data_IF_327161973332
#
_entry.id   IF_327161973332
#
_cell.length_a   1.000
_cell.length_b   1.000
_cell.length_c   1.000
_cell.angle_alpha   90.00
_cell.angle_beta   90.00
_cell.angle_gamma   90.00
#
_symmetry.space_group_name_H-M   'P 1'
#
loop_
_entity.id
_entity.type
_entity.pdbx_description
1 polymer ?
#
# COMPACT_ATOMS: atom_id res chain seq x y z
N UNK A 1 4.16 16.49 8.32
CA UNK A 1 4.25 14.80 7.44
C UNK A 1 4.71 14.59 6.53
N UNK A 2 5.95 13.70 6.87
CA UNK A 2 6.68 12.81 5.76
C UNK A 2 5.80 12.71 4.43
N UNK A 3 5.98 12.91 3.53
CA UNK A 3 5.07 13.10 1.73
C UNK A 3 6.11 11.22 1.70
N UNK A 4 5.16 10.77 1.20
CA UNK A 4 6.14 9.13 0.72
C UNK A 4 6.68 9.63 -0.38
N UNK A 5 8.07 8.89 -0.57
CA UNK A 5 9.10 9.72 -1.30
C UNK A 5 9.16 9.42 -2.58
N UNK A 6 8.95 10.15 -3.63
CA UNK A 6 8.28 9.40 -5.24
C UNK A 6 8.84 8.71 -5.80
N UNK A 7 9.71 7.36 -5.05
CA UNK A 7 10.23 6.05 -5.22
C UNK A 7 9.25 5.28 -4.21
N UNK A 8 8.43 5.26 -3.65
CA UNK A 8 7.77 4.35 -3.36
C UNK A 8 6.04 4.91 -3.73
N UNK A 9 6.16 4.51 -5.17
CA UNK A 9 4.53 4.42 -6.07
C UNK A 9 4.33 3.22 -6.31
N UNK A 10 2.77 2.89 -5.70
CA UNK A 10 2.61 1.51 -6.37
C UNK A 10 1.63 2.00 -7.45
N UNK A 11 1.98 0.64 -8.30
CA UNK A 11 0.52 0.62 -9.50
C UNK A 11 -0.31 -0.31 -9.02
N UNK A 12 -1.83 0.45 -9.30
CA UNK A 12 -3.17 -0.41 -9.14
C UNK A 12 -3.40 -0.69 -10.50
N UNK A 13 -3.60 -1.90 -10.60
CA UNK A 13 -3.96 -2.40 -12.18
C UNK A 13 -5.56 -2.70 -11.55
N UNK A 14 -6.61 -1.98 -13.18
CA UNK A 14 -8.18 -2.36 -12.44
C UNK A 14 -8.10 -2.11 -14.37
N UNK A 15 -9.91 -2.71 -14.96
CA UNK A 15 -10.24 -2.70 -15.70
C UNK A 15 -10.90 -1.30 -16.30
N UNK A 16 -10.87 -1.01 -17.21
CA UNK A 16 -11.28 0.49 -18.17
C UNK A 16 -12.63 0.91 -16.90
N UNK A 17 -13.33 0.30 -17.06
CA UNK A 17 -14.76 0.60 -16.75
C UNK A 17 -14.83 0.84 -15.14
N UNK A 18 -14.12 0.22 -14.26
CA UNK A 18 -13.16 0.71 -13.09
C UNK A 18 -12.51 1.65 -13.06
N UNK A 19 -11.96 2.04 -13.88
CA UNK A 19 -11.13 3.65 -14.39
C UNK A 19 -11.54 4.54 -14.58
N UNK A 20 -12.57 4.36 -15.31
CA UNK A 20 -13.67 5.39 -15.79
C UNK A 20 -14.89 5.69 -14.40
N UNK A 21 -15.25 4.84 -13.68
CA UNK A 21 -15.91 5.18 -12.59
C UNK A 21 -14.98 5.66 -11.38
N UNK A 22 -14.10 5.44 -11.31
CA UNK A 22 -12.87 6.48 -10.13
C UNK A 22 -12.55 7.56 -10.88
N UNK A 23 -12.18 7.71 -11.91
CA UNK A 23 -12.20 9.21 -12.74
C UNK A 23 -13.30 10.25 -12.73
N UNK A 24 -14.59 9.75 -12.59
CA UNK A 24 -15.66 10.59 -12.22
C UNK A 24 -16.19 10.73 -10.72
N UNK A 25 -15.62 9.69 -9.46
CA UNK A 25 -15.55 9.99 -8.33
C UNK A 25 -14.86 10.80 -7.66
N UNK A 26 -13.26 10.81 -8.59
CA UNK A 26 -12.41 11.44 -7.91
C UNK A 26 -12.81 12.87 -8.38
N UNK A 27 -13.37 13.32 -9.79
CA UNK A 27 -13.55 14.83 -10.05
C UNK A 27 -14.42 15.47 -8.96
N UNK A 28 -16.07 14.34 -9.07
CA UNK A 28 -16.63 14.87 -7.90
C UNK A 28 -16.62 14.73 -6.24
N UNK A 29 -15.43 14.66 -5.66
CA UNK A 29 -14.87 14.66 -4.69
C UNK A 29 -13.83 15.86 -4.87
N UNK A 30 -13.09 16.91 -5.88
CA UNK A 30 -12.04 17.79 -6.47
C UNK A 30 -11.16 17.36 -6.00
N UNK A 31 -10.59 15.67 -6.31
CA UNK A 31 -9.38 15.45 -5.91
C UNK A 31 -8.93 14.59 -7.16
N UNK A 32 -7.39 14.52 -7.50
CA UNK A 32 -6.80 13.96 -8.41
C UNK A 32 -7.45 12.56 -8.19
N UNK A 33 -7.06 11.61 -9.48
CA UNK A 33 -6.91 10.23 -9.61
C UNK A 33 -6.54 9.37 -8.46
N UNK A 34 -4.87 10.27 -8.43
CA UNK A 34 -4.03 9.38 -7.45
C UNK A 34 -4.95 9.64 -6.00
N UNK A 35 -4.83 10.81 -5.95
CA UNK A 35 -5.31 11.62 -4.17
C UNK A 35 -6.61 10.51 -3.94
N UNK A 36 -7.75 10.45 -4.89
CA UNK A 36 -8.69 10.15 -4.58
C UNK A 36 -8.28 8.44 -3.94
N UNK A 37 -7.55 7.43 -5.02
CA UNK A 37 -7.16 6.23 -4.89
C UNK A 37 -6.59 6.08 -3.34
N UNK A 38 -5.53 6.82 -3.07
CA UNK A 38 -4.63 6.51 -1.63
C UNK A 38 -5.96 6.87 -0.50
N UNK A 39 -6.93 8.26 -0.84
CA UNK A 39 -7.60 8.25 0.62
C UNK A 39 -8.39 6.89 0.39
N UNK A 40 -9.46 6.35 -0.38
CA UNK A 40 -9.84 5.00 -0.52
C UNK A 40 -9.09 4.09 0.18
N UNK A 41 -7.81 4.03 -0.14
CA UNK A 41 -7.11 2.82 0.65
C UNK A 41 -6.42 2.98 1.68
N UNK A 42 -6.51 4.10 2.26
CA UNK A 42 -6.39 4.86 3.69
C UNK A 42 -7.69 4.14 4.34
N UNK A 43 -8.42 4.92 3.87
CA UNK A 43 -10.23 5.01 4.63
C UNK A 43 -10.19 2.87 4.69
N UNK A 44 -10.03 2.54 3.78
CA UNK A 44 -10.20 1.05 3.76
C UNK A 44 -9.03 0.49 4.76
N UNK A 45 -7.99 0.36 4.97
CA UNK A 45 -7.07 0.16 6.31
C UNK A 45 -7.51 0.71 7.48
N UNK A 46 -8.22 1.90 7.90
CA UNK A 46 -8.68 2.23 8.85
C UNK A 46 -9.97 1.62 9.59
N UNK A 47 -10.56 0.78 8.26
CA UNK A 47 -11.76 0.13 8.50
C UNK A 47 -11.28 -1.23 8.87
N UNK A 48 -10.56 -1.46 8.25
CA UNK A 48 -9.96 -3.29 8.69
C UNK A 48 -9.04 -2.86 10.12
N UNK A 49 -8.65 -1.95 10.24
CA UNK A 49 -7.64 -2.16 11.59
C UNK A 49 -8.72 -1.85 12.83
N UNK A 50 -9.79 -1.06 12.85
CA UNK A 50 -11.13 -0.81 13.62
C UNK A 50 -11.58 -2.41 13.93
N UNK A 51 -11.58 -3.27 12.93
CA UNK A 51 -12.19 -4.14 12.46
C UNK A 51 -11.13 -5.59 13.77
N UNK A 52 -10.45 -5.58 13.36
CA UNK A 52 -9.46 -6.78 13.42
C UNK A 52 -7.77 -6.18 14.51
N UNK A 53 -7.85 -4.91 14.72
CA UNK A 53 -6.78 -4.12 15.34
C UNK A 53 -5.15 -3.89 14.55
N UNK A 54 -4.27 -3.23 15.03
CA UNK A 54 -3.62 -2.65 13.88
C UNK A 54 -2.99 -3.87 12.97
N UNK A 55 -3.52 -3.29 11.59
CA UNK A 55 -2.02 -4.25 10.60
C UNK A 55 -0.83 -3.75 10.64
N UNK A 56 -0.01 -4.82 11.10
CA UNK A 56 2.09 -4.45 10.88
C UNK A 56 1.75 -4.21 9.85
N UNK A 57 3.45 -3.10 9.85
CA UNK A 57 3.72 -3.02 8.58
C UNK A 57 4.44 -4.78 8.54
N UNK A 58 4.50 -5.22 7.32
CA UNK A 58 5.60 -6.19 7.21
C UNK A 58 7.11 -5.75 8.10
N UNK A 59 7.50 -6.76 8.39
CA UNK A 59 8.76 -6.42 9.03
C UNK A 59 9.42 -6.97 8.07
N UNK A 60 10.55 -5.79 7.72
CA UNK A 60 11.36 -6.20 6.29
C UNK A 60 12.34 -7.85 6.48
N UNK A 61 11.65 -8.69 5.97
CA UNK A 61 11.91 -9.46 5.85
C UNK A 61 13.96 -9.83 6.17
N UNK A 62 14.07 -9.88 7.88
CA UNK A 62 15.41 -10.58 7.90
C UNK A 62 16.29 -11.12 7.26
N UNK A 63 17.30 -11.10 6.84
CA UNK A 63 18.12 -12.03 6.18
C UNK A 63 18.36 -12.89 6.64
N UNK A 64 17.69 -14.40 6.59
CA UNK A 64 17.60 -15.38 7.19
C UNK A 64 18.99 -15.33 7.58
N UNK A 65 19.64 -16.58 8.64
CA UNK A 65 20.64 -17.53 9.52
C UNK A 65 21.12 -18.34 8.26
N UNK A 66 21.90 -18.03 7.66
CA UNK A 66 22.51 -18.57 6.40
C UNK A 66 24.05 -18.76 6.38
N UNK A 67 24.57 -18.52 7.73
CA UNK A 67 26.07 -19.06 7.66
C UNK A 67 26.61 -20.56 8.40
N UNK A 68 26.28 -21.58 8.14
CA UNK A 68 26.31 -23.01 8.60
C UNK A 68 28.11 -22.53 9.40
N UNK A 69 28.24 -22.68 10.02
CA UNK A 69 29.68 -23.10 10.53
C UNK A 69 30.00 -24.52 10.23
N UNK A 70 31.11 -24.58 9.46
CA UNK A 70 31.49 -25.66 8.96
C UNK A 70 32.89 -25.90 9.56
N UNK A 71 33.05 -26.73 10.90
CA UNK A 71 34.29 -26.55 11.24
C UNK A 71 34.94 -28.42 10.68
N UNK A 72 35.76 -28.04 10.35
CA UNK A 72 36.25 -29.27 9.39
C UNK A 72 37.55 -28.96 8.42
N UNK A 73 38.21 -29.29 8.40
CA UNK A 73 39.37 -30.30 8.63
C UNK A 73 40.73 -29.99 9.63
#
# INVERSE_FOLDING_TARGET
MNHPNRKETITVLVDGRTKAKLRRLAGDSYRTLSGYVRHLILAHIREAEALRGPIPDEEPLCPGPGRGTIKGI
#
